data_IF_870092591616
#
_entry.id   IF_870092591616
#
_cell.length_a   1.000
_cell.length_b   1.000
_cell.length_c   1.000
_cell.angle_alpha   90.00
_cell.angle_beta   90.00
_cell.angle_gamma   90.00
#
_symmetry.space_group_name_H-M   'P 1'
#
loop_
_entity.id
_entity.type
_entity.pdbx_description
1 polymer ?
#
# COMPACT_ATOMS: atom_id res chain seq x y z
N UNK A 1 -32.04 9.71 50.56
CA UNK A 1 -30.43 10.85 49.97
C UNK A 1 -29.56 9.91 49.41
N UNK A 2 -29.94 8.05 49.43
CA UNK A 2 -28.86 7.39 48.30
C UNK A 2 -29.91 7.52 47.08
N UNK A 3 -31.14 7.70 46.88
CA UNK A 3 -32.01 7.54 45.82
C UNK A 3 -31.60 8.51 44.69
N UNK A 4 -31.55 9.74 45.55
CA UNK A 4 -30.92 11.00 44.55
C UNK A 4 -29.51 11.23 44.12
N UNK A 5 -28.74 9.88 44.08
CA UNK A 5 -27.57 10.27 43.76
C UNK A 5 -27.55 9.66 42.72
N UNK A 6 -28.41 8.25 42.69
CA UNK A 6 -28.56 7.61 41.88
C UNK A 6 -29.05 7.54 40.11
N UNK A 7 -29.92 8.90 40.57
CA UNK A 7 -30.99 8.95 39.57
C UNK A 7 -30.07 10.62 39.27
N UNK A 8 -29.21 11.83 39.66
CA UNK A 8 -28.60 12.12 39.28
C UNK A 8 -27.17 11.69 38.15
N UNK A 9 -26.86 10.13 39.02
CA UNK A 9 -25.38 9.70 37.94
C UNK A 9 -26.28 9.05 37.04
N UNK A 10 -27.61 8.51 37.05
CA UNK A 10 -28.11 7.95 35.80
C UNK A 10 -28.59 9.17 34.53
N UNK A 11 -28.65 10.51 35.04
CA UNK A 11 -29.13 11.54 34.16
C UNK A 11 -27.72 12.21 33.60
N UNK A 12 -26.30 11.45 34.38
CA UNK A 12 -25.41 12.56 33.67
C UNK A 12 -24.53 11.30 32.46
N UNK A 13 -24.93 10.15 32.63
CA UNK A 13 -24.96 8.62 31.70
C UNK A 13 -25.22 9.06 30.68
N UNK A 14 -26.83 9.57 30.33
CA UNK A 14 -27.38 10.15 29.42
C UNK A 14 -27.25 11.25 28.37
N UNK A 15 -26.17 11.91 29.13
CA UNK A 15 -25.79 13.69 28.57
C UNK A 15 -24.86 14.12 27.50
N UNK A 16 -24.19 12.47 27.51
CA UNK A 16 -22.76 12.69 26.38
C UNK A 16 -22.62 11.67 25.58
N UNK A 17 -23.60 11.50 24.98
CA UNK A 17 -23.79 11.03 23.59
C UNK A 17 -22.14 10.96 22.63
N UNK A 18 -20.77 11.40 22.82
CA UNK A 18 -19.90 11.21 22.23
C UNK A 18 -19.87 10.40 21.42
N UNK A 19 -20.98 9.78 20.39
CA UNK A 19 -20.58 8.94 19.49
C UNK A 19 -19.43 10.31 18.39
N UNK A 20 -18.30 9.04 18.18
CA UNK A 20 -17.55 9.18 17.45
C UNK A 20 -18.15 9.53 16.13
N UNK A 21 -18.98 8.99 15.61
CA UNK A 21 -20.02 9.40 14.23
C UNK A 21 -20.70 10.71 14.56
N UNK A 22 -20.69 10.83 15.39
CA UNK A 22 -21.61 12.94 16.01
C UNK A 22 -20.11 13.55 16.01
N UNK A 23 -18.97 13.23 16.42
CA UNK A 23 -18.04 14.08 16.39
C UNK A 23 -17.70 14.56 14.92
N UNK A 24 -17.58 13.35 14.36
CA UNK A 24 -17.13 13.29 12.74
C UNK A 24 -18.39 14.46 11.98
N UNK A 25 -19.51 13.92 11.85
CA UNK A 25 -20.69 14.86 11.47
C UNK A 25 -20.52 16.22 11.78
N UNK A 26 -20.19 16.67 13.09
CA UNK A 26 -20.00 18.36 13.27
C UNK A 26 -18.39 18.77 13.13
N UNK A 27 -17.64 17.79 12.23
CA UNK A 27 -16.53 18.20 12.30
C UNK A 27 -16.33 19.14 10.62
N UNK A 28 -15.64 20.43 10.87
CA UNK A 28 -15.55 21.06 9.20
C UNK A 28 -15.16 19.91 7.95
N UNK A 29 -15.66 20.40 7.08
CA UNK A 29 -15.35 19.92 5.93
C UNK A 29 -13.78 19.59 5.22
N UNK A 30 -12.62 20.24 6.31
CA UNK A 30 -11.26 20.15 5.71
C UNK A 30 -10.93 18.73 6.64
N UNK A 31 -11.31 18.87 7.52
CA UNK A 31 -11.35 17.94 8.66
C UNK A 31 -11.65 16.22 8.40
N UNK A 32 -13.01 16.48 7.84
CA UNK A 32 -13.92 15.54 6.68
C UNK A 32 -13.35 14.50 5.79
N UNK A 33 -12.64 15.77 4.92
CA UNK A 33 -11.38 15.54 3.90
C UNK A 33 -10.79 14.59 4.02
N UNK A 34 -9.63 15.21 4.78
CA UNK A 34 -8.39 14.82 5.40
C UNK A 34 -8.75 13.08 5.69
N UNK A 35 -10.22 13.31 6.80
CA UNK A 35 -10.10 11.67 7.29
C UNK A 35 -11.03 10.71 6.00
N UNK A 36 -11.49 11.14 5.45
CA UNK A 36 -11.92 10.30 4.29
C UNK A 36 -10.48 9.62 3.30
N UNK A 37 -9.87 10.45 2.72
CA UNK A 37 -8.79 10.45 2.03
C UNK A 37 -7.84 9.32 2.46
N UNK A 38 -7.38 9.55 3.72
CA UNK A 38 -6.79 8.37 4.69
C UNK A 38 -7.24 6.88 4.97
N UNK A 39 -8.71 7.01 4.88
CA UNK A 39 -9.42 5.88 4.83
C UNK A 39 -9.12 5.14 3.17
N UNK A 40 -9.36 6.24 2.74
CA UNK A 40 -9.60 5.33 1.09
C UNK A 40 -7.79 4.95 0.95
N UNK A 41 -6.86 5.75 0.97
CA UNK A 41 -5.48 5.35 1.12
C UNK A 41 -5.44 4.30 1.83
N UNK A 42 -5.74 3.87 2.79
CA UNK A 42 -5.63 2.98 3.69
C UNK A 42 -6.03 1.72 3.30
N UNK A 43 -7.39 1.44 2.87
CA UNK A 43 -7.94 0.20 2.33
C UNK A 43 -7.27 0.21 1.13
N UNK A 44 -6.76 0.87 0.05
CA UNK A 44 -5.82 0.67 -1.35
C UNK A 44 -4.60 0.27 -0.56
N UNK A 45 -4.10 0.59 0.35
CA UNK A 45 -2.77 -0.16 0.67
C UNK A 45 -2.64 -1.18 0.88
N UNK A 46 -3.81 -1.54 1.98
CA UNK A 46 -4.54 -2.98 2.43
C UNK A 46 -5.06 -4.05 1.44
N UNK A 47 -5.27 -3.78 -0.31
CA UNK A 47 -5.66 -3.77 -1.14
C UNK A 47 -4.27 -4.64 -2.31
N UNK A 48 -3.04 -3.50 -1.92
CA UNK A 48 -1.97 -3.63 -2.69
C UNK A 48 -0.80 -4.52 -1.79
N UNK A 49 -1.17 -4.68 -0.53
CA UNK A 49 -0.38 -5.54 0.56
C UNK A 49 -1.01 -6.87 0.03
N UNK A 50 -2.27 -7.21 0.12
CA UNK A 50 -2.49 -8.83 -0.21
C UNK A 50 -2.52 -9.02 -1.60
N UNK A 51 -2.57 -7.94 -2.28
CA UNK A 51 -2.05 -8.74 -3.93
C UNK A 51 -0.70 -9.22 -3.81
N UNK A 52 0.04 -8.36 -3.21
CA UNK A 52 1.41 -8.45 -3.51
C UNK A 52 2.08 -9.83 -2.18
N UNK A 53 1.15 -9.74 -1.14
CA UNK A 53 1.71 -11.10 -0.79
C UNK A 53 0.51 -12.56 -1.61
N UNK A 54 0.39 -12.50 -2.05
CA UNK A 54 -0.38 -13.50 -2.90
C UNK A 54 0.76 -14.10 -4.45
N UNK A 55 1.15 -13.00 -4.74
CA UNK A 55 2.45 -12.58 -5.69
C UNK A 55 3.51 -13.56 -5.30
N UNK A 56 3.73 -13.02 -4.16
CA UNK A 56 5.49 -13.68 -3.93
C UNK A 56 4.92 -15.15 -3.07
N UNK A 57 4.08 -15.28 -2.50
CA UNK A 57 3.77 -16.94 -2.66
C UNK A 57 3.81 -17.11 -3.57
N UNK A 58 3.05 -16.93 -4.85
CA UNK A 58 2.83 -17.42 -6.08
C UNK A 58 4.02 -17.59 -6.50
N UNK A 59 5.11 -16.58 -6.45
CA UNK A 59 6.34 -16.68 -7.14
C UNK A 59 7.60 -17.50 -6.48
N UNK A 60 7.85 -17.81 -4.58
CA UNK A 60 8.05 -18.63 -4.52
C UNK A 60 7.86 -20.03 -4.71
N UNK A 61 6.67 -20.90 -4.62
CA UNK A 61 6.62 -21.78 -5.28
C UNK A 61 6.75 -22.54 -6.41
N UNK A 62 6.51 -21.32 -7.40
CA UNK A 62 6.72 -21.70 -9.15
C UNK A 62 8.34 -21.83 -9.21
N UNK A 63 9.36 -20.73 -8.43
CA UNK A 63 10.30 -20.84 -9.20
C UNK A 63 10.94 -22.23 -8.28
N UNK A 64 10.29 -22.76 -6.86
CA UNK A 64 10.88 -23.68 -6.63
C UNK A 64 10.54 -24.89 -7.45
N UNK A 65 9.70 -25.01 -8.03
CA UNK A 65 9.21 -25.93 -9.32
C UNK A 65 9.53 -26.16 -10.33
N UNK A 66 10.05 -24.85 -11.17
CA UNK A 66 10.87 -24.40 -11.94
C UNK A 66 12.33 -24.72 -12.21
N UNK A 67 12.82 -24.60 -10.61
CA UNK A 67 14.20 -25.50 -10.11
C UNK A 67 14.62 -26.43 -10.28
N UNK A 68 13.77 -27.13 -9.92
CA UNK A 68 13.66 -28.44 -9.29
C UNK A 68 12.92 -29.47 -10.78
N UNK A 69 12.33 -29.09 -11.73
CA UNK A 69 12.37 -28.94 -13.00
C UNK A 69 13.21 -29.09 -14.07
N UNK A 70 14.22 -27.60 -13.51
CA UNK A 70 15.37 -27.59 -14.57
C UNK A 70 16.32 -28.32 -14.04
N UNK A 71 16.88 -28.62 -12.74
CA UNK A 71 18.00 -29.70 -12.79
C UNK A 71 17.64 -31.20 -12.87
N UNK A 72 16.31 -31.35 -12.85
CA UNK A 72 16.19 -32.84 -13.79
C UNK A 72 16.22 -32.84 -15.20
N UNK A 73 16.13 -31.99 -16.16
CA UNK A 73 16.24 -32.35 -17.00
C UNK A 73 17.80 -32.63 -17.63
N UNK A 74 17.96 -33.14 -18.83
CA UNK A 74 19.27 -33.68 -19.56
C UNK A 74 19.76 -32.56 -19.99
N UNK A 75 19.26 -31.48 -20.64
CA UNK A 75 19.90 -30.05 -21.21
C UNK A 75 18.78 -29.05 -20.88
N UNK A 76 19.70 -27.37 -20.85
CA UNK A 76 19.26 -26.31 -20.61
C UNK A 76 18.66 -26.02 -22.35
N UNK A 77 18.46 -27.07 -23.60
CA UNK A 77 18.02 -26.37 -24.75
C UNK A 77 16.39 -27.45 -24.56
N UNK A 78 16.75 -28.73 -24.28
CA UNK A 78 15.50 -30.01 -24.19
C UNK A 78 14.57 -28.91 -23.05
N UNK A 79 14.64 -28.78 -21.90
CA UNK A 79 14.03 -27.99 -20.85
C UNK A 79 13.20 -26.61 -21.47
N UNK A 80 14.01 -25.84 -22.27
CA UNK A 80 13.87 -24.61 -23.24
C UNK A 80 12.74 -24.96 -24.01
N UNK A 81 12.81 -26.14 -24.69
CA UNK A 81 11.66 -26.30 -26.13
C UNK A 81 10.45 -27.26 -25.20
N UNK A 82 10.03 -27.62 -23.57
CA UNK A 82 9.25 -28.24 -23.44
C UNK A 82 8.40 -26.76 -22.41
N UNK A 83 8.55 -26.02 -22.30
CA UNK A 83 8.40 -24.59 -21.54
C UNK A 83 7.35 -24.08 -22.63
N UNK A 84 6.16 -24.04 -21.78
CA UNK A 84 4.91 -23.54 -22.40
C UNK A 84 5.12 -22.31 -22.99
N UNK A 85 4.28 -21.23 -24.06
CA UNK A 85 4.55 -20.15 -24.51
C UNK A 85 4.22 -18.76 -23.41
N UNK A 86 3.21 -19.35 -22.65
CA UNK A 86 3.42 -18.10 -21.47
C UNK A 86 3.28 -18.42 -20.59
N UNK A 87 4.28 -18.28 -19.65
CA UNK A 87 4.78 -18.24 -18.76
C UNK A 87 4.24 -17.30 -17.56
N UNK A 88 3.83 -17.29 -16.38
CA UNK A 88 3.03 -16.24 -15.18
C UNK A 88 4.44 -16.56 -14.28
N UNK A 89 5.59 -17.18 -14.40
CA UNK A 89 6.97 -16.95 -13.39
C UNK A 89 8.32 -16.51 -14.36
N UNK A 90 8.40 -15.59 -13.19
CA UNK A 90 9.32 -13.97 -13.46
C UNK A 90 10.92 -15.40 -13.87
N UNK A 91 11.40 -15.97 -13.18
CA UNK A 91 11.97 -17.09 -13.25
C UNK A 91 12.01 -17.85 -14.75
N UNK A 92 11.22 -18.07 -15.13
CA UNK A 92 10.67 -18.90 -16.51
C UNK A 92 10.64 -17.87 -17.43
N UNK A 93 10.25 -16.97 -17.60
CA UNK A 93 10.32 -15.73 -18.32
C UNK A 93 12.11 -15.16 -18.82
N UNK A 94 12.68 -15.39 -17.11
CA UNK A 94 13.94 -14.45 -17.14
C UNK A 94 15.12 -15.80 -18.03
N UNK A 95 14.77 -17.16 -17.90
CA UNK A 95 15.43 -18.08 -18.31
C UNK A 95 15.01 -18.52 -20.17
N UNK A 96 13.67 -18.11 -20.19
CA UNK A 96 13.25 -18.15 -21.83
C UNK A 96 14.07 -17.11 -22.66
N UNK A 97 14.08 -15.90 -22.00
CA UNK A 97 14.32 -14.67 -23.10
C UNK A 97 15.95 -14.85 -23.01
N UNK A 98 16.96 -15.75 -22.11
CA UNK A 98 17.80 -15.34 -21.85
C UNK A 98 18.69 -16.95 -22.90
N UNK A 99 17.80 -17.87 -22.70
CA UNK A 99 18.24 -19.29 -23.89
C UNK A 99 17.81 -18.56 -25.74
N UNK A 100 16.63 -17.59 -25.82
CA UNK A 100 16.72 -17.27 -27.01
C UNK A 100 17.72 -16.93 -27.45
N UNK A 101 18.56 -15.55 -26.65
CA UNK A 101 19.89 -14.75 -26.81
C UNK A 101 21.02 -15.77 -27.50
N UNK A 102 21.29 -17.27 -25.86
CA UNK A 102 21.82 -18.25 -26.52
C UNK A 102 22.12 -18.74 -27.95
N UNK A 103 20.67 -19.17 -28.27
CA UNK A 103 20.45 -19.72 -29.51
C UNK A 103 20.61 -19.01 -30.93
N UNK A 104 20.38 -17.80 -30.68
CA UNK A 104 20.71 -16.71 -31.68
C UNK A 104 22.19 -16.31 -32.21
N UNK A 105 22.86 -16.63 -30.97
CA UNK A 105 24.13 -16.21 -30.99
C UNK A 105 25.45 -16.98 -31.68
N UNK A 106 25.69 -16.96 -32.56
CA UNK A 106 26.44 -17.59 -33.23
C UNK A 106 28.35 -17.93 -32.62
N UNK A 107 28.41 -16.27 -31.88
CA UNK A 107 30.37 -16.66 -31.42
C UNK A 107 29.99 -16.59 -30.16
N UNK A 108 30.64 -17.58 -29.52
CA UNK A 108 31.33 -18.01 -28.12
C UNK A 108 32.02 -16.86 -26.92
N UNK A 109 32.76 -16.58 -28.15
CA UNK A 109 33.94 -15.31 -27.37
C UNK A 109 33.02 -14.14 -26.79
N UNK A 110 32.15 -13.50 -27.44
CA UNK A 110 30.89 -12.58 -27.59
C UNK A 110 30.20 -13.00 -26.58
N UNK A 111 29.62 -14.30 -26.01
CA UNK A 111 28.47 -14.52 -25.42
C UNK A 111 28.19 -14.24 -24.24
N UNK A 112 29.60 -14.59 -23.55
CA UNK A 112 29.48 -14.54 -21.86
C UNK A 112 29.25 -12.52 -21.31
N UNK A 113 30.10 -11.60 -22.03
CA UNK A 113 29.39 -10.17 -21.73
C UNK A 113 28.10 -9.83 -22.19
N UNK A 114 27.28 -10.64 -23.57
CA UNK A 114 26.07 -10.17 -23.70
C UNK A 114 25.49 -10.49 -22.92
N UNK A 115 25.22 -11.89 -22.56
CA UNK A 115 24.59 -12.54 -21.98
C UNK A 115 24.70 -11.63 -20.29
N UNK A 116 25.90 -11.36 -19.38
CA UNK A 116 25.52 -10.53 -18.33
C UNK A 116 24.60 -9.63 -18.98
N UNK A 117 25.00 -8.67 -19.62
CA UNK A 117 24.22 -7.31 -20.12
C UNK A 117 22.73 -7.46 -20.26
N UNK A 118 22.32 -8.82 -20.75
CA UNK A 118 20.97 -9.28 -21.40
C UNK A 118 19.97 -9.71 -19.89
N UNK A 119 21.17 -10.64 -19.20
CA UNK A 119 20.72 -11.06 -17.77
C UNK A 119 20.29 -9.74 -16.91
N UNK A 120 20.83 -8.76 -16.70
CA UNK A 120 21.03 -7.59 -16.38
C UNK A 120 19.55 -6.92 -16.29
N UNK A 121 19.45 -6.27 -17.90
CA UNK A 121 18.10 -5.86 -18.23
C UNK A 121 16.65 -6.68 -17.75
N UNK A 122 16.82 -8.04 -18.03
CA UNK A 122 15.70 -8.86 -17.92
C UNK A 122 15.64 -9.14 -16.84
N UNK A 123 16.52 -8.62 -15.46
CA UNK A 123 16.45 -8.70 -13.92
C UNK A 123 15.71 -7.91 -13.72
N UNK A 124 16.29 -6.66 -14.29
CA UNK A 124 15.63 -4.99 -14.03
C UNK A 124 14.34 -5.20 -14.72
N UNK A 125 14.09 -5.73 -15.55
CA UNK A 125 12.30 -5.58 -16.37
C UNK A 125 11.47 -6.20 -15.32
N UNK A 126 11.67 -7.25 -14.67
CA UNK A 126 11.15 -8.20 -13.85
C UNK A 126 10.86 -8.02 -12.44
N UNK A 127 11.86 -6.95 -11.54
CA UNK A 127 12.36 -6.29 -10.75
C UNK A 127 11.05 -5.02 -10.60
N UNK A 128 10.95 -4.54 -11.70
CA UNK A 128 10.44 -2.91 -12.16
C UNK A 128 9.09 -3.30 -12.07
N UNK A 129 8.30 -4.87 -13.14
CA UNK A 129 6.93 -5.47 -12.79
C UNK A 129 6.61 -5.74 -11.15
N UNK A 130 7.23 -6.14 -10.61
CA UNK A 130 7.30 -6.60 -9.25
C UNK A 130 7.55 -5.25 -8.37
N UNK A 131 7.74 -4.41 -8.60
CA UNK A 131 8.22 -3.14 -7.53
C UNK A 131 7.02 -2.28 -7.92
N UNK A 132 6.26 -1.88 -9.16
CA UNK A 132 5.21 -1.11 -9.55
C UNK A 132 4.28 -0.51 -8.43
N UNK A 133 3.82 -1.28 -7.78
CA UNK A 133 2.87 -0.68 -6.77
C UNK A 133 3.38 -0.70 -5.27
N UNK A 134 4.85 -0.87 -4.60
CA UNK A 134 5.61 -0.68 -3.87
C UNK A 134 6.33 0.87 -3.57
N UNK A 135 6.04 1.73 -4.17
CA UNK A 135 6.37 3.30 -4.82
C UNK A 135 5.16 3.72 -4.20
N UNK A 136 4.09 3.47 -4.43
CA UNK A 136 2.67 3.76 -3.85
C UNK A 136 2.63 3.75 -2.64
N UNK A 137 2.97 2.73 -2.11
CA UNK A 137 2.68 2.35 -0.64
C UNK A 137 3.73 3.23 0.62
N UNK A 138 5.16 3.25 -0.22
CA UNK A 138 6.54 4.12 0.56
C UNK A 138 5.82 5.60 0.42
N UNK A 139 5.10 6.20 -0.77
CA UNK A 139 4.43 7.47 -1.16
C UNK A 139 3.10 7.53 0.31
N UNK A 140 2.26 6.69 0.50
CA UNK A 140 1.60 7.04 1.09
C UNK A 140 2.05 6.68 2.97
N UNK A 141 2.91 5.64 3.23
CA UNK A 141 3.71 5.18 4.13
C UNK A 141 4.24 6.61 4.57
N UNK A 142 5.51 7.67 4.00
CA UNK A 142 5.61 8.96 4.23
C UNK A 142 5.27 10.22 4.51
N UNK A 143 3.54 10.07 3.48
CA UNK A 143 2.82 11.27 3.36
C UNK A 143 1.52 11.23 4.55
N UNK A 144 1.30 10.20 5.23
CA UNK A 144 0.01 9.96 5.83
C UNK A 144 0.11 10.65 6.75
N UNK A 145 0.97 10.70 7.90
CA UNK A 145 1.67 11.06 9.33
C UNK A 145 1.31 12.68 9.12
N UNK A 146 1.57 13.46 8.27
CA UNK A 146 1.66 14.44 7.45
C UNK A 146 0.87 15.22 6.88
N UNK A 147 -0.35 14.47 6.32
CA UNK A 147 -1.58 14.53 5.97
C UNK A 147 -2.61 14.84 7.35
N UNK A 148 -2.45 13.35 8.42
CA UNK A 148 -2.77 13.45 9.55
C UNK A 148 -2.89 14.87 10.49
N UNK A 149 -1.48 15.27 10.54
CA UNK A 149 -1.32 16.68 11.34
C UNK A 149 -1.86 17.92 11.16
N UNK A 150 -1.57 17.87 9.80
CA UNK A 150 -2.51 18.91 8.52
C UNK A 150 -3.77 19.05 9.25
N UNK A 151 -4.60 17.72 9.56
CA UNK A 151 -5.65 17.83 9.57
C UNK A 151 -6.22 18.70 11.36
N UNK A 152 -5.05 17.92 12.18
CA UNK A 152 -5.40 18.08 13.67
C UNK A 152 -4.76 19.37 14.00
N UNK A 153 -3.87 19.93 13.27
CA UNK A 153 -4.11 21.73 13.39
C UNK A 153 -5.20 22.70 12.81
N UNK A 154 -5.79 22.04 11.63
CA UNK A 154 -6.86 22.35 11.49
C UNK A 154 -7.84 22.55 12.20
N UNK A 155 -8.03 21.39 12.49
CA UNK A 155 -9.46 20.95 13.43
C UNK A 155 -9.45 22.09 14.69
N UNK A 156 -7.93 22.15 15.43
CA UNK A 156 -7.71 22.89 16.39
C UNK A 156 -7.75 24.21 16.24
N UNK A 157 -7.19 24.60 14.94
CA UNK A 157 -7.28 26.08 14.89
C UNK A 157 -9.05 26.66 14.35
N UNK A 158 -9.87 26.07 14.02
CA UNK A 158 -11.31 26.41 13.79
C UNK A 158 -12.15 25.71 15.21
N UNK A 159 -11.34 25.40 15.88
CA UNK A 159 -12.08 25.33 17.69
C UNK A 159 -11.90 26.48 18.06
N UNK A 160 -10.73 27.20 17.94
CA UNK A 160 -10.17 28.53 18.53
C UNK A 160 -11.08 30.08 18.17
N UNK A 161 -11.32 29.80 16.53
CA UNK A 161 -11.88 30.58 15.93
C UNK A 161 -13.74 30.91 16.66
N UNK A 162 -14.13 29.60 16.44
CA UNK A 162 -15.38 29.36 16.80
C UNK A 162 -15.76 30.16 18.11
N UNK A 163 -14.60 29.60 19.62
CA UNK A 163 -14.14 30.52 20.55
C UNK A 163 -14.44 31.81 20.67
N UNK A 164 -13.64 32.00 19.57
CA UNK A 164 -13.38 33.53 19.74
C UNK A 164 -14.81 34.52 19.31
N UNK A 165 -15.46 33.70 18.30
CA UNK A 165 -16.45 34.20 18.17
C UNK A 165 -17.58 34.30 19.25
N UNK A 166 -17.81 33.41 20.09
CA UNK A 166 -18.74 33.27 20.83
C UNK A 166 -18.72 33.76 21.94
N UNK A 167 -17.23 34.05 22.40
CA UNK A 167 -16.97 35.32 23.09
C UNK A 167 -17.40 36.69 23.27
N UNK A 168 -17.32 37.10 21.91
CA UNK A 168 -17.59 38.35 21.32
C UNK A 168 -18.91 38.68 21.48
N UNK A 169 -19.83 37.72 21.38
CA UNK A 169 -21.62 37.82 21.75
C UNK A 169 -21.48 37.76 23.20
N UNK A 170 -20.87 37.26 23.75
CA UNK A 170 -20.98 37.83 25.03
C UNK A 170 -20.69 38.79 25.68
N UNK A 171 -19.57 39.13 25.22
CA UNK A 171 -19.38 41.00 25.67
C UNK A 171 -20.30 41.53 25.28
N UNK A 172 -21.02 41.47 24.41
CA UNK A 172 -22.27 42.72 23.34
C UNK A 172 -23.69 42.45 24.56
N UNK A 173 -23.78 41.16 25.20
CA UNK A 173 -24.96 40.93 26.28
C UNK A 173 -24.79 41.84 27.29
N UNK A 174 -24.06 42.45 28.12
CA UNK A 174 -23.46 43.34 29.24
C UNK A 174 -23.45 44.71 29.38
N UNK A 175 -23.79 45.41 28.26
CA UNK A 175 -23.80 46.92 27.99
C UNK A 175 -25.54 47.08 27.68
#
# INVERSE_FOLDING_TARGET
MEADITSQAAGLAGATDFSILSLFLRADIIVKSVIIILIAASIYSWAIIIEKFKLFRKINLTSEEFESKFWKSKSAETFYNSLPANLDDPMANLFKDTMQVVIKSRSRSILGERLNNILEVNIEKQMNIIDKSNTFLATVGSTAPFIGLFGTVWGIMNSFQSIAISRNTLSLIHI
#
